data_IF_333579477153
#
_entry.id   IF_333579477153
#
_cell.length_a   1.000
_cell.length_b   1.000
_cell.length_c   1.000
_cell.angle_alpha   90.00
_cell.angle_beta   90.00
_cell.angle_gamma   90.00
#
_symmetry.space_group_name_H-M   'P 1'
#
loop_
_entity.id
_entity.type
_entity.pdbx_description
1 polymer ?
#
# COMPACT_ATOMS: atom_id res chain seq x y z
N UNK A 1 2.28 7.65 20.36
CA UNK A 1 2.33 7.36 21.80
C UNK A 1 1.68 5.80 21.92
N UNK A 2 0.32 5.40 20.99
CA UNK A 2 -0.32 4.72 20.65
C UNK A 2 0.17 3.03 21.02
N UNK A 3 1.41 2.51 20.06
CA UNK A 3 2.28 1.69 20.28
C UNK A 3 3.55 1.12 21.13
N UNK A 4 3.65 2.09 21.83
CA UNK A 4 4.56 2.33 22.76
C UNK A 4 4.13 1.47 24.19
N UNK A 5 2.88 1.57 24.40
CA UNK A 5 2.28 0.31 25.27
C UNK A 5 2.34 -1.05 24.87
N UNK A 6 1.98 -1.39 23.50
CA UNK A 6 2.13 -2.92 22.82
C UNK A 6 3.62 -3.27 23.03
N UNK A 7 4.42 -2.05 22.17
CA UNK A 7 5.97 -2.75 22.62
C UNK A 7 6.31 -3.37 23.27
N UNK A 8 6.21 -2.27 24.45
CA UNK A 8 6.65 -3.06 26.23
C UNK A 8 5.98 -4.23 26.40
N UNK A 9 4.47 -4.63 26.01
CA UNK A 9 3.46 -5.82 26.36
C UNK A 9 4.52 -6.73 25.92
N UNK A 10 5.06 -6.70 24.65
CA UNK A 10 5.93 -7.47 24.03
C UNK A 10 6.88 -8.03 24.09
N UNK A 11 7.86 -6.42 25.18
CA UNK A 11 8.61 -7.30 25.85
C UNK A 11 8.40 -8.41 27.57
N UNK A 12 7.38 -8.23 27.64
CA UNK A 12 6.90 -9.16 28.64
C UNK A 12 5.93 -10.23 28.68
N UNK A 13 5.06 -10.43 27.16
CA UNK A 13 4.81 -11.00 27.25
C UNK A 13 5.49 -12.54 26.33
N UNK A 14 4.78 -13.80 26.90
CA UNK A 14 5.05 -15.24 26.14
C UNK A 14 5.36 -15.14 24.59
N UNK A 15 5.88 -15.81 24.21
CA UNK A 15 6.12 -16.04 22.74
C UNK A 15 4.12 -16.28 21.70
N UNK A 16 4.59 -16.07 20.77
CA UNK A 16 3.36 -16.17 19.83
C UNK A 16 2.83 -17.54 20.21
N UNK A 17 3.28 -18.41 20.30
CA UNK A 17 3.11 -19.70 20.00
C UNK A 17 1.92 -20.30 21.29
N UNK A 18 2.32 -19.32 21.96
CA UNK A 18 1.93 -19.50 23.58
C UNK A 18 -0.05 -18.60 24.04
N UNK A 19 0.33 -17.54 22.57
CA UNK A 19 -0.98 -17.48 22.82
C UNK A 19 -2.17 -17.18 21.61
N UNK A 20 -3.23 -17.57 22.17
CA UNK A 20 -3.81 -17.96 20.86
C UNK A 20 -4.50 -16.57 20.12
N UNK A 21 -5.13 -15.80 20.89
CA UNK A 21 -5.16 -14.37 19.98
C UNK A 21 -4.84 -13.50 20.88
N UNK A 22 -5.05 -12.19 20.41
CA UNK A 22 -4.94 -10.93 21.34
C UNK A 22 -5.83 -10.16 20.64
N UNK A 23 -7.23 -9.27 21.73
CA UNK A 23 -8.32 -8.51 20.89
C UNK A 23 -7.26 -6.98 21.43
N UNK A 24 -7.11 -6.63 20.78
CA UNK A 24 -7.04 -4.61 20.53
C UNK A 24 -8.46 -4.35 20.92
N UNK A 25 -8.80 -3.37 21.94
CA UNK A 25 -9.73 -2.65 22.13
C UNK A 25 -9.81 -1.35 21.56
N UNK A 26 -10.95 -0.43 20.79
CA UNK A 26 -10.20 1.05 21.17
C UNK A 26 -11.93 1.63 20.84
N UNK A 27 -11.92 2.76 21.39
CA UNK A 27 -13.18 3.75 21.19
C UNK A 27 -14.84 3.05 21.27
N UNK A 28 -15.09 1.92 22.60
CA UNK A 28 -15.99 1.06 22.68
C UNK A 28 -17.09 2.54 22.84
N UNK A 29 -16.74 3.21 23.56
CA UNK A 29 -18.37 4.18 23.64
C UNK A 29 -18.43 5.00 22.96
N UNK A 30 -17.32 5.71 21.89
CA UNK A 30 -17.57 6.63 20.57
C UNK A 30 -19.03 7.01 20.46
N UNK A 31 -19.59 7.92 19.72
CA UNK A 31 -21.01 8.10 19.83
C UNK A 31 -21.23 7.16 18.17
N UNK A 32 -22.53 6.77 18.19
CA UNK A 32 -22.85 5.69 17.50
C UNK A 32 -22.86 6.10 15.60
N UNK A 33 -22.01 7.35 15.02
CA UNK A 33 -21.82 8.00 13.71
C UNK A 33 -21.33 6.99 12.61
N UNK A 34 -20.48 6.05 13.24
CA UNK A 34 -20.01 5.08 11.96
C UNK A 34 -20.30 3.49 13.07
N UNK A 35 -20.27 2.72 12.17
CA UNK A 35 -20.66 0.96 12.62
C UNK A 35 -19.15 0.44 12.79
N UNK A 36 -19.44 -0.49 14.71
CA UNK A 36 -17.89 -0.82 14.57
C UNK A 36 -17.53 -1.73 13.75
N UNK A 37 -15.83 -1.71 14.04
CA UNK A 37 -14.74 -1.52 13.18
C UNK A 37 -14.28 -3.45 13.11
N UNK A 38 -14.01 -4.03 12.28
CA UNK A 38 -12.71 -5.46 12.95
C UNK A 38 -11.88 -4.56 11.82
N UNK A 39 -10.33 -4.34 12.80
CA UNK A 39 -9.47 -4.06 12.08
C UNK A 39 -8.32 -5.59 11.87
N UNK A 40 -7.98 -6.13 10.80
CA UNK A 40 -7.39 -7.44 10.94
C UNK A 40 -6.27 -7.19 10.53
N UNK A 41 -5.76 -6.01 9.67
CA UNK A 41 -4.58 -5.36 9.41
C UNK A 41 -3.32 -5.36 9.87
N UNK A 42 -2.16 -5.63 9.25
CA UNK A 42 -0.79 -5.98 10.02
C UNK A 42 0.02 -4.31 9.39
N UNK A 43 1.02 -4.16 10.01
CA UNK A 43 2.17 -3.54 9.15
C UNK A 43 3.12 -3.46 8.38
N UNK A 44 3.05 -5.07 8.14
CA UNK A 44 3.26 -6.29 7.16
C UNK A 44 2.43 -6.64 6.04
N UNK A 45 2.60 -7.83 4.91
CA UNK A 45 1.95 -8.10 4.63
C UNK A 45 0.65 -9.53 5.10
N UNK A 46 0.83 -9.49 6.47
CA UNK A 46 0.51 -10.55 7.64
C UNK A 46 -0.95 -9.94 7.91
N UNK A 47 -2.14 -10.68 8.40
CA UNK A 47 -3.91 -10.41 8.58
C UNK A 47 -3.82 -11.49 9.61
N UNK A 48 -4.62 -11.36 10.36
CA UNK A 48 -5.45 -12.00 11.51
C UNK A 48 -6.39 -12.76 10.87
N UNK A 49 -5.91 -14.15 11.35
CA UNK A 49 -7.04 -15.53 11.19
C UNK A 49 -8.43 -15.28 10.83
N UNK A 50 -8.68 -16.08 9.89
CA UNK A 50 -9.83 -15.96 9.70
C UNK A 50 -11.45 -15.75 10.32
N UNK A 51 -11.19 -17.21 11.19
CA UNK A 51 -11.70 -17.67 12.04
C UNK A 51 -11.75 -16.99 13.37
N UNK A 52 -11.14 -15.85 13.93
CA UNK A 52 -10.75 -14.37 15.04
C UNK A 52 -11.69 -13.52 14.27
N UNK A 53 -11.28 -13.24 13.08
CA UNK A 53 -12.47 -12.53 12.59
C UNK A 53 -14.27 -12.69 12.51
N UNK A 54 -14.44 -13.84 12.26
CA UNK A 54 -15.37 -14.22 12.02
C UNK A 54 -16.25 -14.43 13.73
N UNK A 55 -15.43 -15.07 14.54
CA UNK A 55 -16.13 -15.20 15.75
C UNK A 55 -16.20 -13.50 16.47
N UNK A 56 -15.33 -12.65 16.01
CA UNK A 56 -15.86 -11.54 16.35
C UNK A 56 -17.01 -10.73 16.28
N UNK A 57 -17.30 -11.12 14.46
CA UNK A 57 -18.24 -10.34 13.51
C UNK A 57 -19.90 -10.66 14.24
N UNK A 58 -19.48 -12.45 14.23
CA UNK A 58 -20.50 -12.99 14.99
C UNK A 58 -21.12 -12.24 16.68
N UNK A 59 -20.23 -12.22 17.16
CA UNK A 59 -20.25 -11.98 19.07
C UNK A 59 -20.78 -10.36 19.01
N UNK A 60 -20.14 -9.57 17.45
CA UNK A 60 -21.42 -7.99 17.67
C UNK A 60 -22.67 -8.13 16.98
N UNK A 61 -22.37 -9.59 16.49
CA UNK A 61 -23.94 -9.20 15.86
C UNK A 61 -25.31 -9.85 16.73
N UNK A 62 -24.79 -10.96 17.60
CA UNK A 62 -25.78 -11.01 19.02
C UNK A 62 -25.81 -9.96 19.46
N UNK A 63 -24.63 -9.20 19.46
CA UNK A 63 -25.25 -7.87 20.68
C UNK A 63 -26.31 -6.75 19.87
N UNK A 64 -26.22 -6.99 18.70
CA UNK A 64 -27.53 -6.18 18.16
C UNK A 64 -26.54 -5.16 17.12
N UNK A 65 -25.30 -5.05 17.02
CA UNK A 65 -24.33 -3.93 16.36
C UNK A 65 -24.33 -4.48 14.74
N UNK A 66 -24.43 -3.81 13.63
CA UNK A 66 -24.32 -4.51 12.44
C UNK A 66 -22.64 -4.81 12.51
N UNK A 67 -22.99 -6.04 11.45
CA UNK A 67 -21.64 -6.67 10.94
C UNK A 67 -21.23 -6.29 9.85
N UNK A 68 -19.99 -5.81 10.40
CA UNK A 68 -18.91 -5.28 10.07
C UNK A 68 -18.38 -5.57 7.92
N UNK A 69 -18.49 -4.82 7.55
CA UNK A 69 -18.50 -4.87 6.17
C UNK A 69 -17.54 -5.41 5.50
N UNK A 70 -17.24 -6.75 5.06
CA UNK A 70 -15.85 -7.03 4.90
C UNK A 70 -14.89 -6.20 3.85
N UNK A 71 -13.94 -5.83 3.56
CA UNK A 71 -13.28 -4.58 2.57
C UNK A 71 -13.18 -5.22 1.48
N UNK A 72 -13.73 -5.06 0.18
CA UNK A 72 -14.16 -5.64 -1.40
C UNK A 72 -12.78 -5.66 -1.17
N UNK A 73 -12.37 -6.70 -2.73
CA UNK A 73 -11.30 -7.59 -2.75
C UNK A 73 -9.78 -6.64 -3.49
N UNK A 74 -10.63 -5.32 -3.85
CA UNK A 74 -9.20 -4.31 -4.34
C UNK A 74 -8.87 -3.76 -3.18
N UNK A 75 -9.85 -2.96 -2.10
CA UNK A 75 -9.41 -2.78 -0.84
C UNK A 75 -8.56 -3.76 -0.16
N UNK A 76 -8.96 -5.17 -0.16
CA UNK A 76 -7.93 -6.06 0.37
C UNK A 76 -6.49 -6.49 -0.25
N UNK A 77 -6.45 -6.12 -1.70
CA UNK A 77 -5.30 -6.43 -2.61
C UNK A 77 -4.58 -4.94 -2.03
N UNK A 78 -5.19 -3.50 -2.13
CA UNK A 78 -4.43 -2.82 -1.60
C UNK A 78 -3.82 -2.44 -0.58
N UNK A 79 -4.77 -3.20 0.43
CA UNK A 79 -3.61 -3.23 1.99
C UNK A 79 -2.82 -4.52 1.97
N UNK A 80 -2.45 -5.38 0.99
CA UNK A 80 -1.57 -6.21 0.93
C UNK A 80 -0.65 -5.59 0.24
N UNK A 81 -0.45 -4.62 -1.06
CA UNK A 81 0.66 -3.53 -1.75
C UNK A 81 0.88 -2.64 -0.42
N UNK A 82 0.27 -2.17 0.20
CA UNK A 82 0.72 -1.09 1.20
C UNK A 82 -0.13 -1.26 2.37
N UNK A 83 0.79 -1.90 3.55
CA UNK A 83 0.42 -2.67 4.51
C UNK A 83 0.43 -1.43 5.78
N UNK A 84 -0.46 -0.69 6.23
CA UNK A 84 -1.09 0.52 6.68
C UNK A 84 -1.61 -0.10 8.19
N UNK A 85 -1.28 -0.81 9.08
CA UNK A 85 -2.03 -1.68 10.46
C UNK A 85 -2.07 -0.64 11.44
N UNK A 86 -3.01 0.34 11.33
CA UNK A 86 -2.82 1.89 12.26
C UNK A 86 -3.35 0.94 13.71
N UNK A 87 -2.27 1.26 14.66
CA UNK A 87 -3.06 0.57 16.34
C UNK A 87 -2.19 -0.69 16.63
N UNK A 88 -2.42 -1.10 17.91
CA UNK A 88 -1.52 -2.34 18.56
C UNK A 88 -1.60 -3.53 17.89
N UNK A 89 -2.80 -3.60 17.12
CA UNK A 89 -2.92 -4.94 15.96
C UNK A 89 -2.27 -5.21 15.59
N UNK A 90 -1.94 -4.20 14.61
CA UNK A 90 -0.40 -3.88 13.27
C UNK A 90 0.21 -4.61 14.30
N UNK A 91 0.87 -3.87 14.98
CA UNK A 91 2.43 -4.49 15.94
C UNK A 91 2.34 -6.07 15.99
N UNK A 92 1.14 -6.13 16.49
CA UNK A 92 0.99 -7.84 17.37
C UNK A 92 1.65 -8.80 16.29
N UNK A 93 0.35 -8.33 14.87
CA UNK A 93 0.39 -9.28 13.96
C UNK A 93 1.72 -9.65 13.14
N UNK A 94 2.30 -7.98 13.26
CA UNK A 94 3.62 -8.58 12.58
C UNK A 94 4.64 -8.88 13.15
N UNK A 95 4.55 -9.06 14.71
CA UNK A 95 5.28 -9.91 15.80
C UNK A 95 4.91 -11.43 15.45
N UNK A 96 3.69 -11.63 15.04
CA UNK A 96 3.50 -13.21 15.15
C UNK A 96 1.81 -13.60 15.48
N UNK A 97 1.43 -12.46 16.60
CA UNK A 97 0.75 -12.88 16.98
C UNK A 97 -1.11 -12.82 16.51
N UNK A 98 -1.78 -13.67 16.70
CA UNK A 98 -2.82 -13.58 16.01
C UNK A 98 -3.78 -12.52 16.43
N UNK A 99 -3.92 -11.47 16.01
CA UNK A 99 -4.37 -10.22 16.77
C UNK A 99 -5.34 -9.45 15.78
N UNK A 100 -6.84 -9.08 16.03
CA UNK A 100 -7.71 -7.99 15.93
C UNK A 100 -7.96 -6.89 16.72
N UNK A 101 -7.72 -5.89 16.18
CA UNK A 101 -9.03 -4.60 16.75
C UNK A 101 -10.49 -4.42 16.44
N UNK A 102 -11.10 -4.25 17.41
CA UNK A 102 -12.55 -4.20 17.68
C UNK A 102 -12.75 -2.68 17.59
N UNK A 103 -12.86 -1.96 17.21
CA UNK A 103 -13.12 -0.29 17.37
C UNK A 103 -14.62 -0.03 16.47
N UNK A 104 -15.03 0.77 17.92
CA UNK A 104 -16.09 1.32 18.27
C UNK A 104 -16.55 2.65 17.39
N UNK A 105 -15.19 3.48 16.72
CA UNK A 105 -14.69 4.72 16.10
C UNK A 105 -14.75 4.46 14.67
N UNK A 106 -14.39 3.61 14.02
CA UNK A 106 -13.49 3.31 13.05
C UNK A 106 -12.55 2.97 12.44
N UNK A 107 -11.74 2.65 11.78
CA UNK A 107 -10.71 2.45 11.50
C UNK A 107 -9.40 3.21 12.12
N UNK A 108 -9.48 4.85 11.80
CA UNK A 108 -8.29 5.63 12.29
C UNK A 108 -8.41 6.42 13.33
N UNK A 109 -9.96 6.22 14.02
CA UNK A 109 -10.53 6.75 15.43
C UNK A 109 -9.87 6.30 16.59
N UNK A 110 -8.87 7.03 16.96
CA UNK A 110 -8.32 7.01 18.73
C UNK A 110 -9.64 8.19 18.97
N UNK A 111 -10.24 7.83 20.03
CA UNK A 111 -11.33 8.43 20.58
C UNK A 111 -10.53 9.67 21.53
N UNK A 112 -10.89 10.66 20.70
CA UNK A 112 -10.63 12.08 21.52
C UNK A 112 -10.63 12.04 23.07
N UNK A 113 -9.57 12.97 23.61
CA UNK A 113 -10.13 12.90 25.18
C UNK A 113 -11.52 13.47 25.18
N UNK A 114 -12.60 13.93 26.14
CA UNK A 114 -13.07 14.54 26.22
C UNK A 114 -14.95 14.39 25.26
N UNK A 115 -14.78 13.91 24.34
CA UNK A 115 -15.99 12.92 23.45
C UNK A 115 -17.10 12.38 24.90
N UNK A 116 -18.26 12.95 24.73
CA UNK A 116 -19.42 12.12 25.20
C UNK A 116 -19.06 10.60 25.06
N UNK A 117 -19.84 9.91 26.55
CA UNK A 117 -19.13 8.60 25.89
C UNK A 117 -20.57 7.85 25.85
N UNK A 118 -21.27 7.21 24.93
CA UNK A 118 -22.60 6.33 24.85
C UNK A 118 -22.30 5.05 25.15
N UNK A 119 -23.13 5.31 26.87
CA UNK A 119 -22.88 3.83 27.53
C UNK A 119 -23.77 2.74 26.93
N UNK A 120 -24.88 3.19 26.86
CA UNK A 120 -25.59 1.97 25.74
C UNK A 120 -24.48 1.28 24.94
N UNK A 121 -23.60 1.91 23.58
CA UNK A 121 -23.28 1.27 22.98
C UNK A 121 -21.63 0.59 23.77
N UNK A 122 -20.91 1.37 24.40
CA UNK A 122 -19.72 1.23 25.32
C UNK A 122 -20.31 -0.68 26.03
N UNK A 123 -21.67 -0.76 26.27
CA UNK A 123 -21.99 -2.05 26.87
C UNK A 123 -22.12 -3.03 25.77
N UNK A 124 -22.71 -2.66 24.69
CA UNK A 124 -23.07 -3.60 23.69
C UNK A 124 -21.74 -4.10 23.25
N UNK A 125 -20.52 -3.31 23.07
CA UNK A 125 -19.51 -3.50 22.07
C UNK A 125 -18.50 -4.27 23.12
N UNK A 126 -18.70 -3.91 24.69
CA UNK A 126 -18.05 -4.73 25.49
C UNK A 126 -18.15 -5.83 25.69
N UNK A 127 -19.96 -6.22 26.04
CA UNK A 127 -20.22 -7.68 25.81
C UNK A 127 -19.82 -8.21 24.67
N UNK A 128 -19.75 -8.15 23.38
CA UNK A 128 -19.05 -8.16 22.66
C UNK A 128 -17.98 -8.92 22.24
N UNK A 129 -17.02 -7.97 22.87
CA UNK A 129 -16.07 -8.42 22.93
C UNK A 129 -15.70 -9.32 24.33
N UNK A 130 -16.22 -9.26 25.20
CA UNK A 130 -16.16 -10.40 26.72
C UNK A 130 -16.70 -12.07 25.60
N UNK A 131 -17.98 -11.97 24.66
CA UNK A 131 -18.27 -13.19 24.49
C UNK A 131 -17.47 -13.99 23.30
N UNK A 132 -16.63 -13.03 22.76
CA UNK A 132 -15.37 -13.13 21.49
C UNK A 132 -14.67 -14.06 22.64
N UNK A 133 -14.20 -13.28 23.34
CA UNK A 133 -13.22 -14.30 24.66
C UNK A 133 -13.82 -15.78 24.85
N UNK A 134 -14.65 -15.18 25.29
CA UNK A 134 -15.59 -16.50 25.76
C UNK A 134 -15.73 -17.89 24.78
N UNK A 135 -15.60 -17.17 23.38
CA UNK A 135 -16.65 -17.98 22.57
C UNK A 135 -14.64 -19.15 22.19
N UNK A 136 -14.09 -18.38 22.29
CA UNK A 136 -12.01 -18.84 21.84
C UNK A 136 -11.62 -19.58 23.00
N UNK A 137 -12.05 -19.17 24.07
CA UNK A 137 -11.83 -19.64 25.81
C UNK A 137 -12.59 -21.30 25.61
N UNK A 138 -13.72 -21.21 25.47
CA UNK A 138 -14.48 -22.67 25.50
C UNK A 138 -14.66 -22.95 23.83
N UNK A 139 -14.06 -22.77 23.35
CA UNK A 139 -14.04 -23.08 21.59
C UNK A 139 -12.84 -24.10 21.52
N UNK A 140 -12.56 -24.49 20.20
CA UNK A 140 -11.51 -25.45 19.90
C UNK A 140 -10.91 -23.62 19.27
N UNK A 141 -9.54 -24.05 19.33
CA UNK A 141 -8.47 -22.57 18.94
C UNK A 141 -8.91 -23.01 17.32
N UNK A 142 -9.52 -21.53 17.17
CA UNK A 142 -9.64 -21.34 15.23
C UNK A 142 -8.56 -21.70 14.48
N UNK A 143 -8.53 -22.13 13.54
CA UNK A 143 -7.33 -22.80 12.53
C UNK A 143 -6.82 -21.32 12.15
N UNK A 144 -5.76 -20.82 12.36
CA UNK A 144 -4.65 -19.86 12.14
C UNK A 144 -5.17 -19.97 10.33
N UNK A 145 -4.79 -20.40 9.49
CA UNK A 145 -4.86 -20.69 8.13
C UNK A 145 -3.77 -19.33 7.50
N UNK A 146 -3.52 -19.17 6.56
CA UNK A 146 -2.49 -18.94 5.86
C UNK A 146 -2.43 -17.09 6.22
N UNK A 147 -1.32 -17.13 6.65
CA UNK A 147 -1.08 -15.80 7.21
C UNK A 147 -1.54 -14.27 6.66
N UNK A 148 -1.26 -14.33 5.11
CA UNK A 148 -1.46 -13.67 4.05
C UNK A 148 -2.34 -13.91 3.00
N UNK A 149 -3.57 -13.43 2.69
CA UNK A 149 -4.42 -13.89 1.82
C UNK A 149 -5.24 -12.74 1.88
N UNK A 150 -6.77 -12.83 0.61
CA UNK A 150 -8.13 -12.49 0.49
C UNK A 150 -8.99 -13.42 -0.01
N UNK A 151 -9.82 -12.37 0.30
CA UNK A 151 -11.06 -13.05 0.78
C UNK A 151 -12.09 -12.75 -0.71
N UNK A 152 -12.21 -13.86 -1.39
CA UNK A 152 -13.02 -13.23 -2.82
C UNK A 152 -14.34 -14.37 -2.79
N UNK A 153 -15.77 -13.76 -3.32
CA UNK A 153 -16.70 -14.49 -3.05
C UNK A 153 -16.80 -15.74 -2.29
N UNK A 154 -16.71 -15.16 -1.31
CA UNK A 154 -16.33 -16.66 0.41
C UNK A 154 -15.60 -17.31 0.53
N UNK A 155 -14.26 -17.36 -0.68
CA UNK A 155 -12.88 -18.44 -0.35
C UNK A 155 -11.76 -17.40 -0.20
N UNK A 156 -10.64 -18.52 0.14
CA UNK A 156 -9.58 -17.34 1.08
C UNK A 156 -9.15 -17.90 -0.35
N UNK A 157 -8.12 -16.98 -0.73
CA UNK A 157 -6.39 -17.09 -1.77
C UNK A 157 -5.70 -16.75 -1.08
N UNK A 158 -4.89 -17.77 -1.00
CA UNK A 158 -3.55 -17.47 0.07
C UNK A 158 -2.44 -17.04 -0.62
N UNK A 159 -1.51 -15.95 -0.48
CA UNK A 159 -0.76 -14.57 -0.53
C UNK A 159 0.35 -15.26 -1.94
N UNK A 160 0.47 -16.71 -1.62
CA UNK A 160 1.35 -17.22 -2.39
C UNK A 160 0.75 -17.58 -4.10
N UNK A 161 -0.50 -17.95 -3.59
CA UNK A 161 -1.32 -18.29 -5.01
C UNK A 161 -1.64 -17.02 -6.11
N UNK A 162 -1.55 -15.62 -4.97
CA UNK A 162 -1.47 -13.87 -6.20
C UNK A 162 -0.04 -13.74 -6.22
N UNK A 163 0.93 -14.18 -5.70
CA UNK A 163 1.63 -13.82 -5.68
C UNK A 163 2.58 -14.51 -7.32
N UNK A 164 2.21 -15.72 -7.07
CA UNK A 164 2.20 -17.02 -8.65
C UNK A 164 1.36 -16.16 -9.82
N UNK A 165 0.19 -15.23 -9.36
CA UNK A 165 -0.50 -14.90 -10.31
C UNK A 165 0.14 -13.44 -10.84
N UNK A 166 0.70 -12.84 -9.85
CA UNK A 166 1.61 -11.43 -10.13
C UNK A 166 2.85 -11.71 -11.37
N UNK A 167 3.57 -13.00 -10.76
CA UNK A 167 4.50 -13.65 -11.69
C UNK A 167 4.18 -14.20 -13.21
N UNK A 168 3.17 -14.69 -12.97
CA UNK A 168 2.52 -15.18 -14.39
C UNK A 168 2.13 -14.00 -15.21
N UNK A 169 1.85 -13.44 -14.30
CA UNK A 169 0.91 -11.93 -15.43
C UNK A 169 2.19 -10.76 -15.55
N UNK A 170 3.50 -10.64 -14.60
CA UNK A 170 4.51 -9.95 -14.94
C UNK A 170 5.59 -10.90 -16.62
N UNK A 171 5.29 -11.77 -16.20
CA UNK A 171 5.83 -12.77 -17.50
C UNK A 171 5.91 -12.50 -18.95
N UNK A 172 5.02 -12.28 -19.56
CA UNK A 172 4.57 -11.68 -20.92
C UNK A 172 5.14 -10.34 -20.84
N UNK A 173 5.63 -9.30 -20.03
CA UNK A 173 5.76 -8.01 -19.72
C UNK A 173 7.48 -8.50 -20.08
N UNK A 174 8.33 -8.99 -19.84
CA UNK A 174 9.54 -9.66 -19.57
C UNK A 174 10.12 -10.54 -20.82
N UNK A 175 8.79 -11.00 -21.41
CA UNK A 175 9.68 -11.65 -22.56
C UNK A 175 9.55 -11.04 -24.00
N UNK A 176 8.33 -10.20 -23.90
CA UNK A 176 8.26 -9.10 -24.63
C UNK A 176 9.30 -7.72 -24.64
N UNK A 177 9.93 -7.61 -24.18
CA UNK A 177 10.68 -6.35 -23.92
C UNK A 177 12.64 -7.42 -23.88
N UNK A 178 12.81 -8.85 -23.69
CA UNK A 178 13.78 -9.03 -24.12
C UNK A 178 13.91 -9.51 -26.02
N UNK A 179 12.43 -10.19 -26.41
CA UNK A 179 11.99 -9.94 -27.50
C UNK A 179 12.67 -8.72 -28.75
N UNK A 180 11.77 -7.59 -27.87
CA UNK A 180 12.16 -6.03 -28.75
C UNK A 180 13.78 -5.80 -28.27
N UNK A 181 14.61 -6.22 -27.76
CA UNK A 181 15.32 -6.18 -27.52
C UNK A 181 16.57 -6.99 -28.54
N UNK A 182 16.00 -8.30 -28.61
CA UNK A 182 16.72 -9.11 -29.53
C UNK A 182 16.43 -8.35 -30.66
N UNK A 183 15.56 -7.88 -31.46
CA UNK A 183 14.79 -6.99 -32.68
C UNK A 183 16.29 -5.92 -32.58
N UNK A 184 16.36 -5.03 -31.38
CA UNK A 184 16.64 -3.92 -31.95
C UNK A 184 18.19 -4.08 -31.86
N UNK A 185 19.05 -5.42 -31.45
CA UNK A 185 19.88 -5.43 -31.14
C UNK A 185 20.90 -6.07 -33.20
N UNK A 186 19.60 -6.68 -33.85
CA UNK A 186 19.23 -7.23 -34.80
C UNK A 186 19.82 -6.20 -35.77
N UNK A 187 18.42 -5.05 -35.83
CA UNK A 187 18.39 -3.65 -36.35
C UNK A 187 19.51 -2.82 -35.96
N UNK A 188 20.56 -2.53 -34.95
CA UNK A 188 21.66 -1.94 -34.37
C UNK A 188 20.97 -0.47 -33.64
N UNK A 189 20.15 -0.49 -33.51
CA UNK A 189 19.52 0.34 -33.02
C UNK A 189 19.63 0.94 -31.34
N UNK A 190 19.77 2.22 -31.23
CA UNK A 190 21.06 2.93 -29.85
C UNK A 190 19.82 2.34 -28.76
N UNK A 191 19.66 1.49 -27.95
CA UNK A 191 18.60 1.30 -26.96
C UNK A 191 19.55 1.98 -25.83
N UNK A 192 20.90 2.01 -25.92
CA UNK A 192 22.09 2.38 -24.57
C UNK A 192 21.15 3.67 -24.05
N UNK A 193 21.43 4.85 -24.82
CA UNK A 193 20.92 6.17 -24.86
C UNK A 193 19.97 6.10 -24.01
N UNK A 194 18.87 5.67 -24.45
CA UNK A 194 17.36 5.84 -24.12
C UNK A 194 17.60 5.16 -22.80
N UNK A 195 18.14 4.05 -22.12
CA UNK A 195 17.90 3.35 -20.40
C UNK A 195 18.63 4.56 -20.06
N UNK A 196 19.73 5.23 -20.31
CA UNK A 196 20.13 5.94 -19.45
C UNK A 196 19.75 7.33 -19.49
N UNK A 197 18.42 7.81 -20.59
CA UNK A 197 17.61 8.55 -19.89
C UNK A 197 17.01 8.45 -19.34
N UNK A 198 16.19 7.16 -19.06
CA UNK A 198 15.20 6.92 -18.30
C UNK A 198 15.88 6.38 -17.06
N UNK A 199 16.77 6.03 -16.78
CA UNK A 199 17.86 5.85 -15.04
C UNK A 199 17.97 6.94 -14.47
N UNK A 200 18.21 8.08 -15.43
CA UNK A 200 18.54 9.33 -14.98
C UNK A 200 17.62 9.94 -14.58
N UNK A 201 16.02 9.58 -14.94
CA UNK A 201 14.68 9.94 -14.45
C UNK A 201 14.35 9.53 -13.11
N UNK A 202 14.97 9.00 -12.85
CA UNK A 202 14.73 8.62 -10.89
C UNK A 202 15.90 9.56 -10.09
N UNK A 203 16.81 10.27 -10.83
CA UNK A 203 17.72 11.08 -9.57
C UNK A 203 16.74 11.83 -8.95
N UNK A 204 16.07 13.15 -9.88
CA UNK A 204 15.12 13.95 -9.33
C UNK A 204 14.64 13.62 -7.57
N UNK A 205 13.83 12.00 -8.00
CA UNK A 205 13.46 11.75 -6.79
C UNK A 205 14.50 11.00 -5.83
N UNK A 206 15.77 10.67 -5.72
CA UNK A 206 16.56 10.50 -5.06
C UNK A 206 17.00 11.78 -4.28
N UNK A 207 17.31 12.52 -4.91
CA UNK A 207 17.74 14.08 -4.82
C UNK A 207 16.67 14.80 -3.36
N UNK A 208 15.39 14.87 -3.82
CA UNK A 208 14.07 14.75 -3.54
C UNK A 208 14.13 14.30 -2.10
N UNK A 209 14.20 12.68 -2.10
CA UNK A 209 14.19 11.85 -0.84
C UNK A 209 15.29 12.57 0.17
N UNK A 210 16.61 12.81 -0.11
CA UNK A 210 17.58 13.53 0.80
C UNK A 210 17.52 14.18 1.29
N UNK A 211 16.92 15.26 0.19
CA UNK A 211 16.59 16.58 0.68
C UNK A 211 15.32 16.34 2.03
N UNK A 212 14.42 15.65 2.14
CA UNK A 212 13.64 15.11 3.43
C UNK A 212 14.64 14.74 4.33
N UNK A 213 15.42 13.89 4.31
CA UNK A 213 15.80 12.94 5.07
C UNK A 213 17.26 14.34 5.99
N UNK A 214 17.85 15.11 4.78
CA UNK A 214 18.30 16.07 5.77
C UNK A 214 17.83 17.23 6.29
N UNK A 215 16.01 17.32 5.77
CA UNK A 215 15.18 18.24 7.14
C UNK A 215 15.27 17.94 7.85
N UNK A 216 14.87 16.19 7.87
CA UNK A 216 14.35 15.45 9.31
C UNK A 216 16.24 15.41 10.32
N UNK A 217 17.07 15.39 9.56
CA UNK A 217 18.50 15.35 10.15
C UNK A 217 18.55 17.10 11.25
N UNK A 218 18.10 17.91 10.90
CA UNK A 218 18.24 19.10 11.33
C UNK A 218 16.80 19.83 11.71
N UNK A 219 16.21 18.61 12.23
CA UNK A 219 14.78 19.03 13.10
C UNK A 219 13.71 19.50 12.50
N UNK A 220 13.53 19.62 11.18
CA UNK A 220 12.25 20.16 10.38
C UNK A 220 11.52 20.14 10.19
N UNK A 221 11.32 18.47 10.00
CA UNK A 221 10.24 17.45 10.47
C UNK A 221 10.01 16.63 11.91
N UNK A 222 9.59 16.24 12.26
CA UNK A 222 9.24 15.57 13.35
C UNK A 222 9.58 13.99 13.04
N UNK A 223 10.25 13.08 13.63
CA UNK A 223 11.14 11.91 13.76
C UNK A 223 10.00 10.96 13.09
N UNK A 224 10.33 10.22 12.15
CA UNK A 224 9.35 9.09 11.88
C UNK A 224 8.77 7.81 12.86
N UNK A 225 7.57 8.15 13.07
CA UNK A 225 7.17 7.29 14.20
C UNK A 225 7.32 5.52 13.59
N UNK A 226 7.39 5.21 14.80
CA UNK A 226 7.86 3.50 14.29
C UNK A 226 7.03 1.97 13.93
N UNK A 227 6.56 2.95 13.81
CA UNK A 227 4.63 1.95 13.49
C UNK A 227 4.23 3.14 12.64
N UNK A 228 2.85 2.82 11.70
CA UNK A 228 1.97 3.77 11.17
C UNK A 228 1.12 3.87 12.49
N UNK A 229 0.61 5.27 12.80
CA UNK A 229 0.21 6.38 13.11
C UNK A 229 -1.30 6.93 12.66
N UNK A 230 -1.74 7.07 13.76
CA UNK A 230 -3.28 7.73 12.93
C UNK A 230 -2.90 9.38 12.48
N UNK A 231 -3.03 9.96 11.42
CA UNK A 231 -3.01 11.65 10.54
C UNK A 231 -3.18 12.43 11.13
N UNK A 232 -3.91 12.53 11.74
CA UNK A 232 -4.03 13.76 13.39
C UNK A 232 -2.94 14.11 14.15
N UNK A 233 -1.77 12.90 14.56
CA UNK A 233 -0.44 13.01 15.04
C UNK A 233 0.33 14.04 14.36
N UNK A 234 0.33 13.84 13.24
CA UNK A 234 1.06 14.71 12.15
C UNK A 234 0.60 16.00 11.44
N UNK A 235 0.07 17.14 11.76
CA UNK A 235 -1.18 17.87 11.31
C UNK A 235 -0.29 18.18 10.05
N UNK A 236 -1.03 18.69 8.83
CA UNK A 236 -0.13 19.51 8.22
C UNK A 236 -0.70 20.68 8.52
N UNK A 237 0.89 21.75 9.10
CA UNK A 237 0.86 22.77 9.62
C UNK A 237 1.72 23.55 8.38
N UNK A 238 2.09 25.14 8.87
CA UNK A 238 2.79 25.53 7.89
C UNK A 238 4.19 25.32 8.07
N UNK A 239 4.93 24.39 8.83
CA UNK A 239 6.03 23.75 8.36
C UNK A 239 6.34 22.78 8.09
N UNK A 240 5.20 22.19 7.92
CA UNK A 240 4.86 20.79 7.16
C UNK A 240 4.90 21.32 5.87
N UNK A 241 4.42 22.54 4.71
CA UNK A 241 4.08 23.01 3.86
C UNK A 241 5.61 23.89 3.24
N UNK A 242 6.29 24.38 4.00
CA UNK A 242 7.14 24.72 3.67
C UNK A 242 8.70 23.46 3.23
N UNK A 243 8.64 22.19 3.96
CA UNK A 243 9.22 21.12 3.95
C UNK A 243 8.63 20.76 2.32
N UNK A 244 7.71 20.34 2.08
CA UNK A 244 7.40 20.10 1.25
C UNK A 244 7.57 20.61 -0.18
N UNK A 245 7.44 22.02 -0.13
CA UNK A 245 7.98 23.03 -1.14
C UNK A 245 9.34 23.10 -1.34
N UNK A 246 10.13 23.06 -0.42
CA UNK A 246 11.46 23.04 -0.84
C UNK A 246 11.79 21.31 -1.23
N UNK A 247 11.38 20.29 -0.68
CA UNK A 247 11.25 18.91 -1.44
C UNK A 247 10.98 19.07 -3.14
N UNK A 248 9.98 19.56 -3.10
CA UNK A 248 9.27 19.78 -4.50
C UNK A 248 10.15 21.02 -5.26
N UNK A 249 10.72 22.01 -4.59
CA UNK A 249 11.55 22.09 -5.63
C UNK A 249 13.07 21.48 -5.62
N UNK A 250 13.73 21.17 -4.67
CA UNK A 250 14.44 20.06 -5.24
C UNK A 250 14.57 19.17 -6.30
N UNK A 251 13.34 18.68 -6.72
CA UNK A 251 12.74 17.66 -7.11
C UNK A 251 13.01 18.26 -8.89
N UNK A 252 11.89 19.06 -8.80
CA UNK A 252 11.58 20.85 -9.96
C UNK A 252 12.83 21.02 -10.44
N UNK A 253 13.88 21.34 -9.80
CA UNK A 253 15.28 22.08 -10.05
C UNK A 253 16.35 20.84 -10.51
N UNK A 254 16.72 19.82 -10.09
CA UNK A 254 16.89 18.36 -10.56
C UNK A 254 16.27 17.84 -11.97
N UNK A 255 15.23 18.12 -12.15
CA UNK A 255 14.59 17.57 -13.32
C UNK A 255 14.97 18.71 -14.53
N UNK A 256 14.84 19.95 -14.13
CA UNK A 256 15.15 21.13 -14.88
C UNK A 256 16.78 20.72 -15.79
N UNK A 257 17.35 20.48 -14.62
CA UNK A 257 18.44 20.23 -14.53
C UNK A 257 19.13 19.50 -15.62
N UNK A 258 18.53 18.28 -15.62
CA UNK A 258 18.61 17.19 -16.16
C UNK A 258 18.06 16.86 -17.73
N UNK A 259 17.19 17.63 -17.77
CA UNK A 259 16.30 18.15 -19.19
C UNK A 259 17.14 18.50 -20.10
N UNK A 260 18.14 19.96 -19.45
CA UNK A 260 18.91 20.48 -20.04
C UNK A 260 20.44 19.69 -20.46
N UNK A 261 20.71 19.28 -19.28
CA UNK A 261 21.85 19.29 -19.59
C UNK A 261 22.76 17.39 -20.15
N UNK A 262 21.07 16.25 -20.03
CA UNK A 262 21.27 15.04 -20.08
C UNK A 262 20.10 14.30 -21.11
N UNK A 263 19.29 15.76 -21.56
CA UNK A 263 18.28 15.32 -22.73
C UNK A 263 19.06 14.56 -23.85
N UNK A 264 18.12 13.70 -24.53
CA UNK A 264 18.99 13.35 -26.10
C UNK A 264 18.88 14.46 -26.91
N UNK A 265 20.19 14.50 -27.24
CA UNK A 265 19.97 15.85 -28.89
C UNK A 265 19.06 15.83 -29.38
N UNK A 266 18.22 16.71 -30.02
CA UNK A 266 17.07 16.43 -30.97
C UNK A 266 17.97 15.69 -32.25
N UNK A 267 19.18 15.63 -32.75
CA UNK A 267 19.51 14.33 -33.90
C UNK A 267 19.47 13.40 -33.34
N UNK A 268 19.36 12.52 -32.06
CA UNK A 268 18.66 11.30 -31.68
C UNK A 268 17.41 11.45 -32.04
N UNK A 269 16.48 12.18 -32.03
CA UNK A 269 14.95 11.94 -32.22
C UNK A 269 14.24 11.98 -33.46
N UNK A 270 15.20 12.47 -34.69
CA UNK A 270 14.73 13.14 -35.95
C UNK A 270 15.56 11.47 -36.54
N UNK A 271 16.34 10.99 -35.96
CA UNK A 271 16.84 9.38 -37.03
C UNK A 271 15.52 8.19 -36.74
N UNK A 272 15.03 8.42 -37.50
CA UNK A 272 14.36 6.99 -38.55
C UNK A 272 13.19 6.37 -37.18
N UNK A 273 11.80 6.17 -37.90
CA UNK A 273 11.06 5.65 -37.12
C UNK A 273 11.65 4.46 -36.70
N UNK A 274 11.48 3.79 -35.74
CA UNK A 274 12.61 2.51 -35.55
C UNK A 274 13.71 2.88 -34.07
N UNK A 275 13.74 3.86 -33.42
CA UNK A 275 14.50 4.68 -32.36
C UNK A 275 14.37 3.01 -31.55
N UNK A 276 15.22 3.20 -30.52
CA UNK A 276 15.72 2.07 -29.52
C UNK A 276 15.04 2.65 -28.37
N UNK A 277 14.07 4.13 -28.12
CA UNK A 277 13.25 4.48 -27.41
C UNK A 277 12.16 3.09 -26.47
N UNK A 278 11.56 3.01 -27.47
CA UNK A 278 10.07 1.94 -27.48
C UNK A 278 10.64 0.49 -26.54
N UNK A 279 12.26 0.36 -27.07
CA UNK A 279 12.58 -1.10 -26.51
C UNK A 279 13.20 -0.87 -25.19
N UNK A 280 14.10 0.36 -25.02
CA UNK A 280 14.46 1.10 -23.96
C UNK A 280 13.21 0.88 -22.60
N UNK A 281 12.07 2.29 -23.13
CA UNK A 281 10.53 1.57 -22.27
C UNK A 281 10.25 0.42 -21.97
N UNK A 282 10.13 -0.46 -22.55
CA UNK A 282 10.16 -1.63 -22.89
C UNK A 282 10.85 -2.36 -21.41
N UNK A 283 11.93 -2.69 -21.74
CA UNK A 283 13.38 -2.83 -20.69
C UNK A 283 13.17 -2.50 -19.29
N UNK A 284 12.58 -0.91 -19.11
CA UNK A 284 12.66 -0.24 -17.99
C UNK A 284 11.17 -1.04 -17.20
N UNK A 285 9.91 -1.01 -17.83
CA UNK A 285 8.65 -1.77 -17.73
C UNK A 285 9.24 -3.13 -16.97
N UNK A 286 9.83 -3.89 -17.79
CA UNK A 286 10.23 -5.45 -17.59
C UNK A 286 10.91 -5.39 -16.06
N UNK A 287 12.08 -4.60 -16.32
CA UNK A 287 12.69 -4.08 -14.77
C UNK A 287 11.99 -3.70 -13.57
N UNK A 288 10.66 -2.83 -13.79
CA UNK A 288 9.91 -2.03 -12.99
C UNK A 288 9.32 -3.15 -12.29
N UNK A 289 8.66 -3.96 -13.51
CA UNK A 289 7.89 -5.24 -12.85
C UNK A 289 8.71 -6.46 -11.86
N UNK A 290 9.49 -7.03 -12.51
CA UNK A 290 10.48 -7.53 -11.92
C UNK A 290 10.95 -7.46 -10.48
N UNK A 291 11.23 -5.69 -9.95
CA UNK A 291 11.67 -5.19 -8.83
C UNK A 291 10.29 -5.36 -7.99
N UNK A 292 9.15 -5.22 -8.31
CA UNK A 292 8.13 -5.32 -7.73
C UNK A 292 7.36 -6.66 -7.11
N UNK A 293 7.98 -7.17 -7.81
CA UNK A 293 7.25 -8.79 -8.17
C UNK A 293 8.23 -9.26 -6.71
N UNK A 294 9.64 -8.68 -6.74
CA UNK A 294 11.01 -9.33 -6.13
C UNK A 294 10.53 -8.73 -4.20
N UNK A 295 9.83 -7.43 -4.36
CA UNK A 295 9.77 -6.78 -3.21
C UNK A 295 8.54 -6.41 -2.72
N UNK A 296 7.59 -6.66 -3.45
CA UNK A 296 5.96 -6.84 -3.07
C UNK A 296 5.11 -7.44 -4.72
N UNK A 297 4.78 -8.90 -4.12
CA UNK A 297 3.81 -9.58 -5.36
C UNK A 297 2.39 -8.70 -5.30
N UNK A 298 2.07 -8.21 -4.44
CA UNK A 298 0.68 -7.51 -4.38
C UNK A 298 0.52 -6.10 -5.10
N UNK A 299 2.06 -5.44 -5.11
CA UNK A 299 2.10 -4.05 -5.45
C UNK A 299 2.03 -4.49 -6.98
N UNK A 300 3.37 -5.67 -7.58
CA UNK A 300 3.03 -6.48 -8.62
C UNK A 300 1.95 -6.54 -9.58
N UNK A 301 1.24 -7.32 -8.42
CA UNK A 301 -0.43 -7.62 -9.30
C UNK A 301 -0.97 -6.02 -9.59
N UNK A 302 -1.48 -5.49 -8.62
CA UNK A 302 -2.19 -4.35 -9.06
C UNK A 302 -1.60 -3.21 -10.17
N UNK A 303 0.00 -3.54 -10.40
CA UNK A 303 0.56 -2.82 -11.41
C UNK A 303 0.65 -2.96 -12.94
N UNK A 304 0.40 -4.42 -12.84
CA UNK A 304 0.61 -5.61 -14.10
C UNK A 304 -0.51 -4.80 -14.87
N UNK A 305 -1.31 -4.43 -14.77
CA UNK A 305 -2.43 -4.21 -16.42
C UNK A 305 -1.50 -2.65 -16.52
N UNK A 306 -1.76 -1.85 -15.45
CA UNK A 306 -0.56 -0.60 -16.08
C UNK A 306 0.54 -0.90 -16.75
N UNK A 307 1.43 -1.63 -16.95
CA UNK A 307 2.52 -2.25 -17.24
C UNK A 307 2.46 -2.95 -19.09
N UNK A 308 1.34 -4.06 -18.86
CA UNK A 308 0.70 -4.11 -20.35
C UNK A 308 0.16 -2.80 -21.17
N UNK A 309 -0.51 -2.02 -20.43
CA UNK A 309 -1.07 -1.02 -21.42
C UNK A 309 0.14 -0.49 -21.60
N UNK A 310 1.62 0.23 -20.81
CA UNK A 310 2.61 0.83 -21.20
C UNK A 310 3.13 0.13 -22.09
N UNK A 311 3.44 -1.06 -21.89
CA UNK A 311 4.33 -2.25 -22.97
C UNK A 311 3.93 -1.92 -24.42
N UNK A 312 2.01 -1.85 -24.34
CA UNK A 312 1.51 -1.80 -25.49
C UNK A 312 1.83 -0.74 -26.43
N UNK A 313 1.52 0.72 -25.69
CA UNK A 313 1.76 1.81 -26.01
C UNK A 313 3.37 2.03 -26.49
N UNK A 314 4.23 1.29 -26.09
CA UNK A 314 6.19 1.43 -26.45
C UNK A 314 6.35 0.63 -27.56
N UNK A 315 5.70 -1.04 -27.96
CA UNK A 315 6.00 -1.73 -28.72
C UNK A 315 5.38 -1.84 -29.61
N UNK A 316 3.37 -1.30 -29.95
CA UNK A 316 3.11 -1.57 -31.13
C UNK A 316 3.96 -1.03 -32.29
N UNK A 317 4.01 -2.08 -33.52
CA UNK A 317 4.68 -1.52 -34.81
C UNK A 317 3.92 -1.91 -35.65
N UNK A 318 3.24 -1.41 -36.68
CA UNK A 318 3.39 0.53 -36.79
C UNK A 318 2.97 1.35 -35.58
N UNK A 319 3.52 2.40 -35.36
CA UNK A 319 3.95 3.12 -33.94
C UNK A 319 1.78 3.50 -33.93
N UNK A 320 0.99 3.29 -32.78
CA UNK A 320 -0.56 3.59 -32.74
C UNK A 320 -0.81 4.73 -32.80
N UNK A 321 -1.99 5.32 -33.34
CA UNK A 321 -2.17 6.70 -33.47
C UNK A 321 -2.06 7.27 -32.07
N UNK A 322 -1.58 8.88 -32.36
CA UNK A 322 -1.50 9.29 -30.81
C UNK A 322 -2.56 9.23 -30.05
N UNK A 323 -4.20 9.17 -30.23
CA UNK A 323 -4.94 9.36 -29.80
C UNK A 323 -4.97 7.94 -28.79
N UNK A 324 -4.52 6.92 -29.56
CA UNK A 324 -4.76 5.24 -29.34
C UNK A 324 -3.10 5.35 -27.97
N UNK A 325 -2.34 6.19 -28.79
CA UNK A 325 -1.12 5.78 -27.44
C UNK A 325 -1.30 6.61 -26.36
N UNK A 326 -2.27 7.94 -26.16
CA UNK A 326 -2.71 8.49 -24.99
C UNK A 326 -3.52 7.76 -24.21
N UNK A 327 -4.62 7.08 -24.92
CA UNK A 327 -4.94 6.22 -24.05
C UNK A 327 -4.49 5.49 -23.56
N UNK A 328 -3.60 4.40 -23.86
CA UNK A 328 -2.97 3.52 -23.52
C UNK A 328 -2.54 3.74 -22.21
N UNK A 329 -1.63 4.83 -22.60
CA UNK A 329 -0.63 5.86 -21.15
C UNK A 329 -1.72 6.24 -20.34
N UNK A 330 -2.77 6.71 -21.32
CA UNK A 330 -3.79 7.08 -19.38
C UNK A 330 -4.38 6.18 -18.91
N UNK A 331 -4.74 5.02 -19.71
CA UNK A 331 -5.52 4.03 -19.26
C UNK A 331 -4.50 2.98 -18.20
N UNK A 332 -3.25 2.83 -18.47
CA UNK A 332 -2.22 2.54 -17.12
C UNK A 332 -1.97 3.02 -15.85
N UNK A 333 -2.45 4.50 -16.12
CA UNK A 333 -2.44 5.30 -14.81
C UNK A 333 -4.20 4.91 -14.00
N UNK A 334 -4.82 4.32 -14.43
CA UNK A 334 -6.46 4.20 -14.01
C UNK A 334 -6.47 3.78 -12.36
N UNK A 335 -5.37 2.28 -13.03
CA UNK A 335 -5.12 2.00 -11.39
C UNK A 335 -4.11 2.30 -10.07
N UNK A 336 -3.36 2.54 -10.43
CA UNK A 336 -2.41 3.48 -9.66
C UNK A 336 -3.35 4.96 -9.11
N UNK A 337 -3.76 5.48 -9.92
CA UNK A 337 -5.01 6.52 -9.41
C UNK A 337 -5.88 6.10 -8.56
N UNK A 338 -6.03 5.13 -8.86
CA UNK A 338 -7.65 4.40 -7.75
C UNK A 338 -7.16 3.94 -6.65
N UNK A 339 -5.76 3.26 -6.70
CA UNK A 339 -5.34 2.98 -5.65
C UNK A 339 -4.70 3.98 -4.40
N UNK A 340 -4.63 5.26 -4.92
CA UNK A 340 -3.70 6.27 -3.98
C UNK A 340 -5.45 6.94 -3.66
N UNK A 341 -6.45 7.11 -4.45
CA UNK A 341 -7.40 8.01 -4.06
C UNK A 341 -8.13 6.75 -3.00
N UNK A 342 -8.11 5.37 -3.44
CA UNK A 342 -8.33 4.72 -2.10
C UNK A 342 -7.61 4.67 -0.61
N UNK A 343 -6.23 4.51 -0.58
CA UNK A 343 -5.17 4.97 0.64
C UNK A 343 -6.03 6.40 0.88
N UNK A 344 -5.88 7.04 0.53
CA UNK A 344 -6.02 8.55 0.95
C UNK A 344 -7.33 8.70 1.44
N UNK A 345 -8.17 8.12 1.19
CA UNK A 345 -9.95 7.72 1.67
C UNK A 345 -9.89 7.44 2.93
N UNK A 346 -9.28 6.04 3.00
CA UNK A 346 -8.76 5.12 4.06
C UNK A 346 -8.40 5.96 5.06
N UNK A 347 -7.40 6.84 5.26
CA UNK A 347 -6.72 7.32 6.00
C UNK A 347 -7.39 8.29 5.85
N UNK A 348 -8.82 9.02 5.69
CA UNK A 348 -8.69 10.36 5.49
C UNK A 348 -8.28 11.64 5.47
N UNK A 349 -7.45 11.27 4.56
CA UNK A 349 -6.55 12.22 4.14
C UNK A 349 -6.88 13.07 2.68
N UNK A 350 -6.62 13.93 2.20
CA UNK A 350 -6.85 15.16 1.48
C UNK A 350 -5.11 14.79 0.74
N UNK A 351 -5.07 15.62 -0.74
CA UNK A 351 -3.76 14.82 -1.44
C UNK A 351 -2.77 15.72 -0.89
N UNK A 352 -2.82 16.87 -0.54
CA UNK A 352 -1.47 17.97 0.57
C UNK A 352 -1.17 16.49 1.78
N UNK A 353 -2.24 16.32 2.89
CA UNK A 353 -2.54 15.65 3.76
C UNK A 353 -1.15 14.00 3.77
N UNK A 354 -1.43 13.40 2.20
CA UNK A 354 -1.45 12.48 1.52
C UNK A 354 -0.14 12.59 1.08
N UNK A 355 0.63 13.60 0.74
CA UNK A 355 2.03 14.14 0.39
C UNK A 355 3.39 14.38 1.22
N UNK A 356 2.37 14.64 2.44
CA UNK A 356 3.02 15.14 3.67
C UNK A 356 3.09 13.36 4.58
#
# INVERSE_FOLDING_TARGET
LGDLGVRRLLDEIDGPDLVDAVLVVSGLGAAPDEPPRIVPWSNDTTRAGIGLQRTAAESLRQEGEPSPSPASPFGQLARLAFPLGIGGQGVLLAEGYDSIRVSGAGELAEGTAGEAVDADRLGALGRATLRTVTALDQGQAPERGPRTYVVLAGQVLPGWALALLAATLILPVLAAGVDALARARRRRAPVGPWLLWIALGIVPFLVGYGAAVLLSLVGATPDPPPAPVAPGLYPLDGAALVVLAVVALAVAATWGLLRHFAGPTARHLDDAPGSGAGVAVALALGAAGLALLAIDPFAALLAAPALHLWMLAALIDPPPARRLRVALVAGGLVLPLLLAVYQLSVLGLDPLGGAW
#
